data_IF_531494997598
#
_entry.id   IF_531494997598
#
_cell.length_a   1.000
_cell.length_b   1.000
_cell.length_c   1.000
_cell.angle_alpha   90.00
_cell.angle_beta   90.00
_cell.angle_gamma   90.00
#
_symmetry.space_group_name_H-M   'P 1'
#
loop_
_entity.id
_entity.type
_entity.pdbx_description
1 polymer ?
#
# COMPACT_ATOMS: atom_id res chain seq x y z
N UNK A 1 22.27 3.30 -24.53
CA UNK A 1 21.43 2.21 -24.29
C UNK A 1 20.73 2.47 -23.04
N UNK A 2 18.97 2.83 -23.34
CA UNK A 2 18.11 3.27 -22.38
C UNK A 2 18.00 2.05 -21.18
N UNK A 3 18.35 1.66 -20.32
CA UNK A 3 18.16 0.88 -19.83
C UNK A 3 16.44 0.75 -19.21
N UNK A 4 15.97 -0.64 -19.49
CA UNK A 4 14.22 -0.35 -19.31
C UNK A 4 14.24 -0.14 -17.72
N UNK A 5 13.11 0.36 -17.33
CA UNK A 5 12.53 0.64 -16.12
C UNK A 5 12.62 -0.59 -15.14
N UNK A 6 12.38 -1.93 -15.51
CA UNK A 6 12.58 -3.40 -15.18
C UNK A 6 13.87 -3.80 -14.71
N UNK A 7 14.82 -3.46 -15.71
CA UNK A 7 16.28 -3.48 -15.44
C UNK A 7 17.23 -2.70 -14.08
N UNK A 8 16.06 -1.36 -13.66
CA UNK A 8 16.65 -0.70 -13.05
C UNK A 8 16.14 -1.11 -11.80
N UNK A 9 14.86 -1.60 -11.85
CA UNK A 9 14.94 -1.88 -10.19
C UNK A 9 15.27 -3.20 -9.93
N UNK A 10 15.47 -4.27 -10.48
CA UNK A 10 16.40 -5.79 -10.77
C UNK A 10 17.33 -5.27 -10.58
N UNK A 11 18.40 -4.56 -10.53
CA UNK A 11 19.48 -4.12 -10.36
C UNK A 11 19.86 -3.41 -8.84
N UNK A 12 18.41 -2.28 -8.87
CA UNK A 12 18.51 -1.98 -7.19
C UNK A 12 17.98 -3.05 -6.10
N UNK A 13 17.08 -4.09 -6.33
CA UNK A 13 17.05 -4.96 -5.68
C UNK A 13 18.26 -5.89 -5.06
N UNK A 14 19.07 -6.15 -6.32
CA UNK A 14 20.15 -7.27 -6.44
C UNK A 14 21.32 -6.44 -5.73
N UNK A 15 21.78 -5.31 -5.98
CA UNK A 15 22.64 -4.80 -5.74
C UNK A 15 22.64 -4.68 -4.33
N UNK A 16 21.60 -3.72 -3.77
CA UNK A 16 21.67 -3.22 -2.33
C UNK A 16 21.09 -4.17 -1.00
N UNK A 17 21.40 -5.66 -1.18
CA UNK A 17 21.37 -6.47 -0.01
C UNK A 17 22.84 -6.69 0.87
N UNK A 18 23.66 -6.61 0.10
CA UNK A 18 25.22 -6.31 0.73
C UNK A 18 25.75 -5.26 1.18
N UNK A 19 25.66 -3.40 1.31
CA UNK A 19 26.57 -3.04 1.22
C UNK A 19 25.76 -1.39 1.95
N UNK A 20 26.34 -0.98 3.06
CA UNK A 20 25.95 0.16 3.33
C UNK A 20 24.42 0.63 4.29
N UNK A 21 24.51 0.46 5.56
CA UNK A 21 23.44 0.94 6.30
C UNK A 21 23.88 2.14 6.85
N UNK A 22 24.99 2.89 6.28
CA UNK A 22 25.32 4.70 7.07
C UNK A 22 25.53 5.46 5.75
N UNK A 23 24.34 6.03 5.57
CA UNK A 23 24.53 7.81 5.44
C UNK A 23 22.77 7.73 5.05
N UNK A 24 22.22 8.59 6.06
CA UNK A 24 21.18 9.43 6.65
C UNK A 24 20.44 9.32 5.55
N UNK A 25 19.21 9.07 5.24
CA UNK A 25 18.05 9.55 4.50
C UNK A 25 17.90 9.57 3.11
N UNK A 26 18.33 8.40 2.50
CA UNK A 26 18.96 8.49 1.24
C UNK A 26 17.68 7.43 0.60
N UNK A 27 16.18 7.55 -0.07
CA UNK A 27 15.50 6.79 -0.75
C UNK A 27 14.66 5.94 0.60
N UNK A 28 13.84 6.42 0.81
CA UNK A 28 12.86 4.99 1.69
C UNK A 28 11.93 4.11 0.46
N UNK A 29 12.76 2.97 0.41
CA UNK A 29 12.75 1.92 -0.48
C UNK A 29 10.92 1.58 -0.80
N UNK A 30 10.22 1.73 -0.09
CA UNK A 30 8.26 1.43 -0.02
C UNK A 30 8.30 2.69 -0.47
N UNK A 31 8.63 4.18 -0.59
CA UNK A 31 8.83 5.47 -1.24
C UNK A 31 8.68 5.33 -2.96
N UNK A 32 9.59 4.93 -2.99
CA UNK A 32 9.82 4.34 -4.59
C UNK A 32 8.86 3.16 -5.09
N UNK A 33 9.07 1.99 -4.59
CA UNK A 33 8.37 1.09 -4.96
C UNK A 33 6.57 1.16 -4.95
N UNK A 34 6.00 2.41 -4.24
CA UNK A 34 5.02 3.00 -4.36
C UNK A 34 4.47 3.97 -5.64
N UNK A 35 5.82 4.56 -5.85
CA UNK A 35 5.58 5.46 -6.87
C UNK A 35 5.82 4.37 -8.51
N UNK A 36 6.52 3.42 -8.25
CA UNK A 36 6.56 2.56 -9.30
C UNK A 36 5.49 1.60 -9.62
N UNK A 37 4.91 1.41 -8.79
CA UNK A 37 3.34 0.51 -8.66
C UNK A 37 2.59 1.36 -9.60
N UNK A 38 2.53 2.92 -8.40
CA UNK A 38 1.56 4.03 -9.75
C UNK A 38 1.64 3.79 -11.10
N UNK A 39 3.06 3.97 -11.31
CA UNK A 39 3.32 4.32 -12.60
C UNK A 39 3.07 3.11 -13.56
N UNK A 40 3.71 1.85 -13.26
CA UNK A 40 2.90 0.65 -13.77
C UNK A 40 1.50 0.29 -13.77
N UNK A 41 0.76 0.96 -12.83
CA UNK A 41 -0.74 0.97 -12.85
C UNK A 41 -1.34 1.60 -14.33
N UNK A 42 -0.26 2.88 -13.63
CA UNK A 42 -1.09 3.88 -15.62
C UNK A 42 -0.65 3.63 -16.64
N UNK A 43 0.70 2.37 -16.54
CA UNK A 43 1.13 2.12 -18.02
C UNK A 43 0.15 1.28 -18.45
N UNK A 44 -0.33 0.31 -17.36
CA UNK A 44 -1.26 -1.23 -17.43
C UNK A 44 -2.61 -0.27 -18.10
N UNK A 45 -3.31 0.71 -17.88
CA UNK A 45 -3.64 1.47 -18.45
C UNK A 45 -4.14 1.97 -19.82
N UNK A 46 -2.59 2.34 -20.21
CA UNK A 46 -2.32 3.15 -21.16
C UNK A 46 -2.48 2.25 -21.97
N UNK A 47 -1.68 1.06 -22.03
CA UNK A 47 -1.40 -0.33 -23.00
C UNK A 47 -3.11 -0.75 -23.31
N UNK A 48 -4.19 -1.00 -22.08
CA UNK A 48 -5.57 -1.51 -22.53
C UNK A 48 -6.09 -1.08 -23.57
N UNK A 49 -5.53 0.58 -23.72
CA UNK A 49 -6.62 1.39 -24.35
C UNK A 49 -6.13 1.38 -26.02
N UNK A 50 -4.44 1.22 -26.02
CA UNK A 50 -3.72 0.68 -27.20
C UNK A 50 -4.79 -0.69 -27.78
N UNK A 51 -4.81 -1.73 -26.87
CA UNK A 51 -5.22 -2.92 -27.35
C UNK A 51 -6.73 -2.50 -28.06
N UNK A 52 -7.36 -2.37 -26.92
CA UNK A 52 -8.72 -1.85 -27.53
C UNK A 52 -9.25 -1.01 -28.99
N UNK A 53 -7.76 -0.03 -29.07
CA UNK A 53 -7.99 0.50 -30.72
C UNK A 53 -7.34 -1.01 -31.91
N UNK A 54 -6.85 -1.63 -31.26
CA UNK A 54 -6.49 -2.97 -32.14
C UNK A 54 -7.77 -3.59 -32.53
N UNK A 55 -8.46 -4.37 -31.50
CA UNK A 55 -9.53 -4.63 -31.41
C UNK A 55 -10.38 -4.01 -32.34
N UNK A 56 -11.03 -2.81 -32.10
CA UNK A 56 -11.57 -2.30 -32.99
C UNK A 56 -11.26 -2.44 -34.46
N UNK A 57 -9.89 -1.98 -34.83
CA UNK A 57 -9.22 -2.29 -36.12
C UNK A 57 -9.82 -3.96 -36.50
N UNK A 58 -9.64 -5.37 -35.57
CA UNK A 58 -9.64 -6.04 -35.95
C UNK A 58 -11.29 -6.22 -36.47
N UNK A 59 -12.18 -5.99 -35.93
CA UNK A 59 -13.42 -5.85 -36.02
C UNK A 59 -13.79 -5.10 -37.40
N UNK A 60 -12.94 -3.62 -37.83
CA UNK A 60 -13.38 -3.03 -38.87
C UNK A 60 -12.76 -3.77 -40.16
N UNK A 61 -12.02 -4.59 -40.41
CA UNK A 61 -11.28 -5.21 -41.12
C UNK A 61 -12.39 -6.81 -41.38
N UNK A 62 -12.74 -7.36 -40.15
CA UNK A 62 -13.91 -8.43 -40.59
C UNK A 62 -15.09 -7.67 -41.40
N UNK A 63 -15.61 -6.57 -40.78
CA UNK A 63 -16.50 -6.14 -41.49
C UNK A 63 -16.28 -5.76 -42.98
N UNK A 64 -15.58 -4.83 -43.13
CA UNK A 64 -15.00 -5.09 -44.63
C UNK A 64 -14.81 -6.27 -45.13
N UNK A 65 -14.27 -7.10 -44.87
CA UNK A 65 -14.50 -8.74 -45.57
C UNK A 65 -15.20 -9.74 -45.60
N UNK A 66 -16.34 -9.07 -44.84
CA UNK A 66 -17.80 -9.58 -44.91
C UNK A 66 -18.46 -8.89 -46.40
N UNK A 67 -18.22 -7.44 -46.21
CA UNK A 67 -18.93 -6.70 -47.49
C UNK A 67 -18.29 -7.29 -48.72
N UNK A 68 -16.96 -7.65 -48.69
CA UNK A 68 -16.44 -7.35 -49.98
C UNK A 68 -16.89 -9.03 -50.04
N UNK A 69 -16.95 -9.83 -49.34
CA UNK A 69 -17.41 -11.40 -49.86
C UNK A 69 -18.69 -10.87 -50.34
N UNK A 70 -19.58 -10.50 -49.93
CA UNK A 70 -20.63 -10.23 -50.16
C UNK A 70 -21.02 -9.91 -51.62
N UNK A 71 -20.01 -8.09 -52.00
CA UNK A 71 -20.27 -7.78 -53.06
C UNK A 71 -19.73 -8.93 -54.19
N UNK A 72 -18.64 -9.52 -54.18
CA UNK A 72 -17.88 -10.69 -54.90
C UNK A 72 -18.99 -11.58 -55.44
N UNK A 73 -19.75 -12.11 -54.37
CA UNK A 73 -21.07 -13.11 -54.61
C UNK A 73 -22.31 -12.47 -55.62
N UNK A 74 -22.44 -10.96 -55.19
CA UNK A 74 -23.54 -10.50 -56.00
C UNK A 74 -22.85 -10.29 -57.05
N UNK A 75 -21.40 -9.82 -57.07
CA UNK A 75 -21.08 -10.11 -59.01
C UNK A 75 -20.70 -10.90 -59.85
N UNK A 76 -20.67 -12.06 -59.08
CA UNK A 76 -20.93 -13.43 -59.74
C UNK A 76 -22.56 -13.99 -59.91
N UNK A 77 -23.11 -13.85 -59.24
CA UNK A 77 -24.53 -13.73 -59.50
C UNK A 77 -25.30 -12.86 -60.60
N UNK A 78 -24.91 -11.43 -60.95
CA UNK A 78 -25.19 -10.85 -61.60
C UNK A 78 -24.30 -11.27 -63.04
N UNK A 79 -23.34 -11.62 -63.02
CA UNK A 79 -22.34 -11.90 -64.01
C UNK A 79 -23.22 -13.06 -64.70
N UNK A 80 -23.75 -14.28 -63.74
CA UNK A 80 -24.85 -15.40 -64.12
C UNK A 80 -26.06 -15.17 -64.87
N UNK A 81 -26.59 -14.06 -64.58
CA UNK A 81 -28.17 -13.15 -65.33
C UNK A 81 -27.91 -13.17 -66.44
N UNK A 82 -26.54 -11.99 -66.39
CA UNK A 82 -26.38 -11.22 -67.57
C UNK A 82 -26.11 -12.36 -68.90
N UNK A 83 -25.16 -13.05 -68.65
CA UNK A 83 -24.83 -14.84 -69.72
C UNK A 83 -26.37 -15.06 -69.92
N UNK A 84 -26.66 -15.62 -68.98
CA UNK A 84 -28.43 -16.01 -69.54
C UNK A 84 -29.20 -15.20 -70.50
N UNK A 85 -29.03 -14.13 -70.48
CA UNK A 85 -29.58 -12.98 -71.24
C UNK A 85 -29.19 -12.41 -72.08
N UNK A 86 -28.02 -13.45 -72.60
CA UNK A 86 -27.03 -13.04 -73.79
C UNK A 86 -26.25 -11.44 -73.83
N UNK A 87 -26.55 -10.53 -72.55
CA UNK A 87 -25.54 -9.72 -72.25
C UNK A 87 -24.17 -9.59 -72.18
N UNK A 88 -23.28 -9.95 -73.09
CA UNK A 88 -21.91 -10.23 -73.07
C UNK A 88 -21.53 -9.24 -72.58
N UNK A 89 -21.22 -7.97 -72.89
CA UNK A 89 -20.73 -6.68 -72.10
C UNK A 89 -20.61 -6.41 -70.61
N UNK A 90 -22.51 -6.85 -70.04
CA UNK A 90 -22.57 -6.88 -68.61
C UNK A 90 -22.19 -7.93 -68.02
N UNK A 91 -22.10 -8.87 -68.87
CA UNK A 91 -21.45 -10.50 -67.85
C UNK A 91 -20.02 -9.90 -67.63
N UNK A 92 -18.73 -9.19 -68.97
CA UNK A 92 -17.55 -9.29 -68.63
C UNK A 92 -17.48 -8.39 -67.74
N UNK A 93 -18.31 -7.23 -67.41
CA UNK A 93 -18.15 -6.26 -66.32
C UNK A 93 -18.08 -7.05 -65.17
N UNK A 94 -18.94 -7.54 -64.98
CA UNK A 94 -19.68 -7.90 -63.92
C UNK A 94 -18.57 -9.36 -63.33
N UNK A 95 -18.40 -10.10 -64.10
CA UNK A 95 -16.49 -10.96 -63.52
C UNK A 95 -15.68 -10.22 -63.24
N UNK A 96 -15.13 -8.98 -63.87
CA UNK A 96 -14.28 -7.85 -63.59
C UNK A 96 -14.27 -7.43 -61.97
N UNK A 97 -15.84 -6.82 -61.86
CA UNK A 97 -15.74 -6.76 -60.86
C UNK A 97 -15.81 -7.32 -59.29
N UNK A 98 -16.42 -8.97 -59.54
CA UNK A 98 -16.15 -9.61 -59.26
C UNK A 98 -14.84 -10.25 -58.45
N UNK A 99 -14.22 -10.63 -59.50
CA UNK A 99 -12.21 -10.87 -59.27
C UNK A 99 -11.92 -9.71 -58.98
N UNK A 100 -12.36 -8.22 -58.81
CA UNK A 100 -11.34 -7.42 -57.90
C UNK A 100 -12.03 -7.22 -56.57
N UNK A 101 -13.31 -7.32 -56.28
CA UNK A 101 -13.62 -7.92 -54.59
C UNK A 101 -12.84 -9.53 -53.79
N UNK A 102 -12.69 -10.38 -55.30
CA UNK A 102 -12.06 -11.07 -54.51
C UNK A 102 -10.62 -11.22 -54.07
N UNK A 103 -9.91 -10.35 -55.31
CA UNK A 103 -8.80 -9.89 -54.84
C UNK A 103 -8.44 -8.95 -52.80
N UNK A 104 -9.46 -8.25 -53.04
CA UNK A 104 -10.06 -7.13 -51.82
C UNK A 104 -10.18 -8.33 -50.58
N UNK A 105 -11.11 -9.22 -50.82
CA UNK A 105 -11.19 -10.34 -49.84
C UNK A 105 -9.93 -11.35 -49.06
N UNK A 106 -8.77 -11.76 -50.37
CA UNK A 106 -7.77 -12.09 -49.76
C UNK A 106 -6.69 -11.29 -48.73
N UNK A 107 -6.82 -9.73 -49.52
CA UNK A 107 -5.92 -9.16 -48.87
C UNK A 107 -6.79 -8.62 -47.74
N UNK A 108 -7.68 -8.59 -47.17
CA UNK A 108 -8.67 -8.45 -46.20
C UNK A 108 -8.30 -9.37 -45.07
N UNK A 109 -8.28 -10.50 -45.76
CA UNK A 109 -8.41 -12.10 -44.90
C UNK A 109 -6.93 -11.91 -44.11
N UNK A 110 -5.62 -11.55 -44.57
CA UNK A 110 -4.82 -11.63 -44.55
C UNK A 110 -4.53 -10.83 -42.85
N UNK A 111 -5.29 -9.50 -43.53
CA UNK A 111 -5.22 -8.48 -42.47
C UNK A 111 -5.81 -8.21 -41.12
N UNK A 112 -6.76 -9.07 -41.12
CA UNK A 112 -7.73 -9.91 -40.49
C UNK A 112 -7.38 -10.72 -39.38
N UNK A 113 -6.07 -11.64 -40.47
CA UNK A 113 -6.01 -12.48 -39.55
C UNK A 113 -4.43 -12.42 -38.60
N UNK A 114 -3.79 -11.85 -39.59
CA UNK A 114 -2.49 -11.11 -39.07
C UNK A 114 -3.03 -10.26 -37.44
N UNK A 115 -4.32 -9.39 -37.50
CA UNK A 115 -4.40 -8.44 -36.45
C UNK A 115 -5.02 -9.01 -35.58
N UNK A 116 -5.58 -10.91 -35.20
CA UNK A 116 -6.14 -11.45 -34.66
C UNK A 116 -5.12 -11.85 -33.94
N UNK A 117 -4.20 -12.76 -34.16
CA UNK A 117 -2.81 -13.07 -33.67
C UNK A 117 -2.17 -11.84 -32.84
N UNK A 118 -2.25 -10.52 -33.77
CA UNK A 118 -1.79 -9.89 -32.96
C UNK A 118 -2.50 -9.24 -31.49
N UNK A 119 -3.94 -9.18 -31.75
CA UNK A 119 -4.67 -9.15 -30.57
C UNK A 119 -4.46 -10.02 -28.90
N UNK A 120 -4.36 -11.23 -29.63
CA UNK A 120 -4.39 -12.28 -28.80
C UNK A 120 -2.67 -12.30 -28.41
N UNK A 121 -1.65 -12.02 -28.97
CA UNK A 121 -0.69 -11.67 -28.28
C UNK A 121 -0.33 -10.76 -27.63
N UNK A 122 -0.76 -9.48 -27.42
CA UNK A 122 -1.20 -8.30 -26.61
C UNK A 122 -1.71 -8.50 -25.75
N UNK A 123 -3.31 -9.13 -25.62
CA UNK A 123 -3.65 -9.80 -24.53
C UNK A 123 -2.84 -10.69 -23.44
N UNK A 124 -1.96 -11.39 -24.32
CA UNK A 124 -1.31 -12.25 -23.17
C UNK A 124 -0.71 -11.49 -22.58
N UNK A 125 0.54 -10.67 -22.96
CA UNK A 125 1.34 -9.47 -22.47
C UNK A 125 0.68 -8.93 -21.49
N UNK A 126 -0.05 -7.98 -21.69
CA UNK A 126 -0.68 -7.54 -20.58
C UNK A 126 -1.41 -8.04 -19.54
N UNK A 127 -2.01 -10.00 -19.58
CA UNK A 127 -2.26 -10.29 -18.45
C UNK A 127 -0.76 -10.42 -17.30
N UNK A 128 0.02 -10.98 -18.55
CA UNK A 128 1.45 -11.41 -17.38
C UNK A 128 1.97 -9.85 -16.96
N UNK A 129 1.70 -8.60 -17.62
CA UNK A 129 1.83 -7.33 -16.62
C UNK A 129 1.06 -7.05 -15.14
N UNK A 130 -0.18 -7.24 -15.92
CA UNK A 130 -1.09 -7.13 -14.28
C UNK A 130 -0.95 -8.19 -13.55
N UNK A 131 -0.48 -9.67 -13.71
CA UNK A 131 0.09 -10.70 -12.84
C UNK A 131 0.69 -10.24 -12.11
N UNK A 132 2.37 -9.56 -12.68
CA UNK A 132 3.79 -9.19 -12.22
C UNK A 132 3.13 -7.76 -11.33
N UNK A 133 2.36 -7.18 -11.67
CA UNK A 133 1.84 -5.93 -10.59
C UNK A 133 0.74 -6.43 -9.21
N UNK A 134 0.27 -7.32 -9.30
CA UNK A 134 0.16 -7.64 -8.18
C UNK A 134 0.45 -8.83 -7.39
N UNK A 135 1.65 -9.11 -8.14
CA UNK A 135 3.21 -9.74 -7.27
C UNK A 135 3.99 -8.48 -6.83
N UNK A 136 3.66 -7.39 -7.45
CA UNK A 136 4.91 -6.30 -6.73
C UNK A 136 3.82 -5.88 -5.72
N UNK A 137 2.50 -5.54 -5.31
CA UNK A 137 1.76 -5.06 -4.38
C UNK A 137 1.69 -6.08 -3.03
N UNK A 138 1.64 -7.59 -3.37
CA UNK A 138 2.04 -8.44 -2.36
C UNK A 138 3.39 -8.39 -1.94
N UNK A 139 4.49 -8.01 -2.73
CA UNK A 139 5.92 -7.79 -2.04
C UNK A 139 6.05 -6.38 -1.33
N UNK A 140 5.20 -5.52 -1.25
CA UNK A 140 5.07 -3.81 -0.93
C UNK A 140 4.77 -4.40 0.40
N UNK A 141 3.39 -5.12 0.53
CA UNK A 141 2.72 -5.60 1.76
C UNK A 141 4.01 -6.13 2.64
N UNK A 142 4.23 -7.43 2.37
CA UNK A 142 5.78 -7.64 3.55
C UNK A 142 6.84 -6.97 3.53
N UNK A 143 7.12 -5.92 2.79
CA UNK A 143 8.39 -5.05 3.06
C UNK A 143 7.66 -3.79 4.19
N UNK A 144 6.31 -3.75 4.20
CA UNK A 144 5.84 -3.09 5.11
C UNK A 144 5.74 -3.43 6.11
N UNK A 145 5.24 -4.79 6.34
CA UNK A 145 5.40 -5.70 7.56
C UNK A 145 6.77 -5.77 7.86
N UNK A 146 7.55 -5.76 7.53
CA UNK A 146 9.18 -5.99 7.69
C UNK A 146 9.60 -4.40 8.68
N UNK A 147 9.02 -3.25 8.01
CA UNK A 147 9.50 -2.40 8.55
C UNK A 147 8.50 -1.97 9.34
N UNK A 148 7.41 -2.68 9.76
CA UNK A 148 6.56 -2.53 11.25
C UNK A 148 7.68 -3.06 12.23
N UNK A 149 8.12 -4.07 11.85
CA UNK A 149 8.47 -5.36 13.18
C UNK A 149 9.33 -4.69 13.48
N UNK A 150 10.96 -3.90 12.07
CA UNK A 150 11.74 -3.38 12.57
C UNK A 150 11.44 -2.18 13.76
N UNK A 151 10.48 -0.85 13.37
CA UNK A 151 10.20 -0.26 14.21
C UNK A 151 9.40 -0.86 15.20
N UNK A 152 9.07 -1.47 15.87
CA UNK A 152 8.66 -2.03 17.07
C UNK A 152 9.53 -2.67 17.79
N UNK A 153 10.52 -3.26 17.31
CA UNK A 153 11.86 -4.20 18.24
C UNK A 153 12.66 -2.65 18.48
N UNK A 154 12.75 -1.79 17.34
CA UNK A 154 13.80 -0.52 18.01
C UNK A 154 12.76 0.44 19.22
N UNK A 155 11.56 0.27 19.16
CA UNK A 155 10.90 0.84 20.16
C UNK A 155 10.64 0.36 21.39
N UNK A 156 11.16 -1.43 21.83
CA UNK A 156 10.98 -2.14 22.75
C UNK A 156 12.46 -1.86 22.87
N UNK A 157 13.34 -2.05 22.47
CA UNK A 157 15.48 -2.03 22.86
C UNK A 157 15.06 -0.36 23.17
N UNK A 158 15.01 0.77 22.68
CA UNK A 158 15.11 1.92 23.56
C UNK A 158 13.87 2.19 24.77
N UNK A 159 12.59 1.07 24.80
CA UNK A 159 12.28 1.30 26.04
C UNK A 159 12.81 0.46 27.18
N UNK A 160 13.76 -0.45 26.46
CA UNK A 160 14.37 -1.59 28.12
C UNK A 160 15.69 -0.80 28.28
N UNK A 161 16.51 -0.14 27.41
CA UNK A 161 17.69 0.55 27.92
C UNK A 161 17.15 1.97 28.23
N UNK A 162 16.06 2.70 28.33
CA UNK A 162 15.56 3.54 29.36
C UNK A 162 14.97 2.94 30.48
N UNK A 163 15.01 2.05 30.64
CA UNK A 163 14.33 1.24 32.05
C UNK A 163 15.37 0.67 32.57
N UNK A 164 16.41 0.36 31.79
CA UNK A 164 18.04 0.16 32.12
C UNK A 164 18.68 0.98 32.75
N UNK A 165 18.61 2.33 32.01
CA UNK A 165 19.44 3.62 32.36
C UNK A 165 19.18 4.35 34.02
N UNK A 166 17.49 4.42 33.34
CA UNK A 166 16.87 5.06 34.28
C UNK A 166 16.55 3.76 35.24
N UNK A 167 17.82 3.90 36.49
CA UNK A 167 17.69 2.70 37.78
C UNK A 167 15.89 2.94 38.43
N UNK A 168 15.42 1.95 37.94
CA UNK A 168 14.02 2.26 38.51
C UNK A 168 13.83 1.80 40.42
N UNK A 169 14.88 1.40 40.13
CA UNK A 169 15.43 1.04 42.06
C UNK A 169 15.32 2.53 42.58
N UNK A 170 15.82 3.27 41.90
CA UNK A 170 16.23 4.89 42.70
C UNK A 170 15.11 5.61 42.30
N UNK A 171 14.27 5.71 41.36
CA UNK A 171 12.43 5.84 42.00
C UNK A 171 11.76 5.43 43.11
N UNK A 172 11.91 3.88 43.57
CA UNK A 172 11.25 3.47 43.99
C UNK A 172 11.67 3.40 45.00
N UNK A 173 12.91 3.95 45.51
CA UNK A 173 13.41 3.92 47.04
C UNK A 173 13.51 5.82 47.37
N UNK A 174 13.32 6.33 45.93
CA UNK A 174 12.89 7.68 46.34
C UNK A 174 11.61 7.59 47.11
N UNK A 175 10.45 6.89 46.41
CA UNK A 175 9.03 6.83 46.94
C UNK A 175 9.19 6.37 48.51
N UNK A 176 9.76 4.91 48.80
CA UNK A 176 10.20 4.64 49.82
C UNK A 176 10.04 5.72 50.87
N UNK A 177 11.41 6.43 50.54
CA UNK A 177 11.64 7.49 51.75
C UNK A 177 10.66 8.85 51.73
N UNK A 178 10.06 9.22 51.14
CA UNK A 178 9.34 9.73 50.44
C UNK A 178 7.91 9.52 51.81
N UNK A 179 7.85 8.36 51.77
CA UNK A 179 6.39 7.37 52.46
C UNK A 179 7.13 7.15 53.98
N UNK A 180 8.02 7.06 54.04
CA UNK A 180 8.44 7.18 55.66
C UNK A 180 8.86 7.87 56.04
N UNK A 181 9.31 9.07 55.52
CA UNK A 181 9.40 10.55 56.05
C UNK A 181 7.64 10.84 56.57
N UNK A 182 6.48 10.73 55.35
CA UNK A 182 5.40 10.95 55.54
C UNK A 182 4.33 10.01 56.83
N UNK A 183 4.94 8.90 57.18
CA UNK A 183 4.60 8.38 58.28
C UNK A 183 5.21 8.56 59.45
N UNK A 184 7.12 9.08 59.51
CA UNK A 184 7.25 10.17 60.71
C UNK A 184 6.24 11.30 61.10
N UNK A 185 6.49 11.67 59.95
CA UNK A 185 5.38 13.04 60.15
C UNK A 185 4.06 12.53 61.03
N UNK A 186 3.37 11.93 60.03
CA UNK A 186 1.96 11.54 61.02
C UNK A 186 1.85 10.66 62.17
N UNK A 187 2.93 10.27 62.43
CA UNK A 187 3.28 9.38 63.63
C UNK A 187 3.59 10.64 65.10
N UNK A 188 4.69 11.71 64.52
CA UNK A 188 4.38 13.09 65.21
C UNK A 188 3.67 13.32 65.43
N UNK A 189 2.80 13.87 64.41
CA UNK A 189 1.66 14.49 64.93
C UNK A 189 0.58 13.96 65.85
N UNK A 190 -0.11 12.72 65.49
CA UNK A 190 -0.28 11.86 66.10
C UNK A 190 0.02 11.62 67.51
N UNK A 191 1.15 11.91 68.12
CA UNK A 191 2.08 11.90 69.39
C UNK A 191 1.67 13.49 69.93
N UNK A 192 2.03 14.15 68.96
CA UNK A 192 1.43 15.89 69.58
C UNK A 192 0.12 15.90 70.10
N UNK A 193 -0.96 15.62 69.08
CA UNK A 193 -2.45 15.19 69.67
C UNK A 193 -2.22 14.50 70.82
N UNK A 194 -2.11 13.80 71.32
CA UNK A 194 -1.94 13.04 72.28
C UNK A 194 -1.46 13.48 73.68
N UNK A 195 -0.09 13.65 73.33
CA UNK A 195 -0.17 15.12 74.34
C UNK A 195 -0.09 16.39 74.54
N UNK A 196 -1.22 16.73 73.63
CA UNK A 196 -1.74 18.12 73.99
C UNK A 196 -3.32 17.61 74.93
N UNK A 197 -4.18 16.54 74.31
CA UNK A 197 -5.03 15.58 74.99
C UNK A 197 -4.58 15.51 76.06
N UNK A 198 -3.40 14.86 76.90
CA UNK A 198 -3.13 14.61 78.59
C UNK A 198 -3.11 15.93 79.08
N UNK A 199 -2.21 16.69 78.44
CA UNK A 199 -1.69 18.41 78.79
C UNK A 199 -3.57 18.98 79.22
N UNK A 200 -4.18 18.72 78.61
CA UNK A 200 -5.53 19.40 78.70
C UNK A 200 -6.81 18.55 79.51
N UNK A 201 -6.32 17.41 79.56
CA UNK A 201 -6.79 16.52 80.64
C UNK A 201 -6.30 16.74 82.22
N UNK A 202 -4.82 16.86 82.53
CA UNK A 202 -4.23 17.42 83.18
C UNK A 202 -4.57 18.83 83.87
N UNK A 203 -4.66 20.27 82.61
CA UNK A 203 -5.39 21.44 83.21
C UNK A 203 -6.48 21.68 83.70
N UNK A 204 -7.60 20.45 82.94
CA UNK A 204 -9.02 20.36 83.77
C UNK A 204 -9.63 19.54 85.18
N UNK A 205 -7.98 18.58 85.49
CA UNK A 205 -8.23 18.07 86.58
C UNK A 205 -7.35 18.79 87.81
N UNK A 206 -6.52 20.18 87.17
CA UNK A 206 -6.01 20.92 88.07
C UNK A 206 -6.75 22.19 88.93
N UNK A 207 -7.73 22.85 87.47
CA UNK A 207 -8.84 23.33 87.62
C UNK A 207 -9.85 22.71 89.04
N UNK A 208 -9.86 21.48 88.44
CA UNK A 208 -11.09 21.44 89.41
C UNK A 208 -10.83 20.59 91.30
N UNK A 209 -9.01 21.04 91.31
CA UNK A 209 -8.68 20.79 92.69
C UNK A 209 -8.83 22.49 93.37
N UNK A 210 -9.53 22.65 94.43
CA UNK A 210 -10.01 23.94 94.87
C UNK A 210 -8.25 23.83 96.05
N UNK A 211 -7.62 24.84 95.83
CA UNK A 211 -6.49 25.44 96.69
C UNK A 211 -6.70 25.10 98.38
N UNK A 212 -6.17 23.89 98.74
CA UNK A 212 -6.14 23.94 100.02
C UNK A 212 -4.95 24.91 100.59
N UNK A 213 -5.28 26.08 100.71
CA UNK A 213 -3.79 27.05 101.64
C UNK A 213 -3.32 26.23 103.28
N UNK A 214 -2.41 25.73 102.95
CA UNK A 214 -1.14 25.93 104.20
C UNK A 214 -0.15 25.63 104.01
N UNK A 215 0.92 26.60 104.51
CA UNK A 215 1.26 27.18 105.72
C UNK A 215 2.39 27.73 105.92
N UNK A 216 3.14 28.98 105.51
CA UNK A 216 4.36 29.41 105.79
C UNK A 216 4.95 29.20 107.28
N UNK A 217 5.31 28.47 108.18
CA UNK A 217 6.40 28.25 109.04
C UNK A 217 7.94 29.39 108.79
N UNK A 218 7.55 30.34 109.69
CA UNK A 218 9.22 31.06 110.10
C UNK A 218 9.16 31.22 111.86
N UNK A 219 9.68 30.58 111.76
CA UNK A 219 10.65 30.48 113.38
C UNK A 219 9.91 30.34 114.82
#
# INVERSE_FOLDING_TARGET
MKKSLFQRVRDVVLADFHQMLDEKEKQNPLALLNQYLRDSEREVKKVEKLIERHQTLKADFYRELEQAHYLASKRKRQAHIAREANETALEARALEEAQYYEEQTSKLQDLYTRTTEQVEELERKIHDMKNKLKEMHTKRMELMARENLAHVNRRINDTIHKVSIGNPFLQFEKMEQYIGDLEIRINEEFERDTFDLRIAKLEKHLKEKPAEKEKDVVL
#
